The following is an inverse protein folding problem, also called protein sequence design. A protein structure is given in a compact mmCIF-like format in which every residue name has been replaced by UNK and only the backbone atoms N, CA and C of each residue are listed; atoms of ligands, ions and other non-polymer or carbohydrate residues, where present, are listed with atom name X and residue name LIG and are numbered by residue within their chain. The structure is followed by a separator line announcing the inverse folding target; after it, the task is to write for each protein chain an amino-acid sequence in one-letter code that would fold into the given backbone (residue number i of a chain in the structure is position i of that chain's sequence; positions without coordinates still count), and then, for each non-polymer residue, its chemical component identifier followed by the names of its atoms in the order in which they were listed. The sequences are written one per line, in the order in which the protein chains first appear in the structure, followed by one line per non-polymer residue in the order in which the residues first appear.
data_IF_683486730909
#
_entry.id   IF_683486730909
#
_cell.length_a   1.000
_cell.length_b   1.000
_cell.length_c   1.000
_cell.angle_alpha   90.00
_cell.angle_beta   90.00
_cell.angle_gamma   90.00
#
_symmetry.space_group_name_H-M   'P 1'
#
loop_
_entity.id
_entity.type
_entity.pdbx_description
1 polymer ?
#
# COMPACT_ATOMS: atom_id res chain seq x y z
N UNK A 1 -40.09 -29.42 51.05
CA UNK A 1 -38.59 -29.43 52.05
C UNK A 1 -38.09 -28.75 51.57
N UNK A 2 -37.71 -28.02 52.88
CA UNK A 2 -36.14 -27.69 53.73
C UNK A 2 -35.01 -28.08 52.83
N UNK A 3 -33.80 -26.16 52.25
CA UNK A 3 -33.60 -26.15 53.50
C UNK A 3 -32.28 -26.68 52.52
N UNK A 4 -30.81 -25.53 53.14
CA UNK A 4 -30.55 -24.51 53.43
C UNK A 4 -28.95 -24.05 53.21
N UNK A 5 -29.20 -22.15 53.51
CA UNK A 5 -28.07 -21.41 53.73
C UNK A 5 -26.48 -22.43 53.68
N UNK A 6 -25.31 -21.35 53.54
CA UNK A 6 -24.40 -21.30 54.15
C UNK A 6 -24.01 -20.44 52.70
N UNK A 7 -23.61 -18.76 53.15
CA UNK A 7 -22.75 -18.46 53.85
C UNK A 7 -21.29 -18.15 53.51
N UNK A 8 -20.46 -17.06 52.83
CA UNK A 8 -19.15 -16.71 53.07
C UNK A 8 -17.83 -16.79 51.72
N UNK A 9 -17.69 -16.01 51.44
CA UNK A 9 -16.08 -15.30 52.13
C UNK A 9 -15.90 -13.80 50.54
N UNK A 10 -15.30 -12.90 51.15
CA UNK A 10 -15.08 -11.40 50.61
C UNK A 10 -13.71 -12.03 49.92
N UNK A 11 -13.18 -11.42 49.23
CA UNK A 11 -12.00 -11.54 48.03
C UNK A 11 -11.90 -10.24 47.80
N UNK A 12 -11.17 -9.11 48.28
CA UNK A 12 -10.47 -8.10 47.33
C UNK A 12 -9.80 -8.56 46.31
N UNK A 13 -10.07 -7.45 45.14
CA UNK A 13 -8.81 -8.20 43.98
C UNK A 13 -9.18 -6.82 43.25
N UNK A 14 -8.66 -5.58 43.38
CA UNK A 14 -8.55 -4.66 42.50
C UNK A 14 -7.43 -4.90 41.59
N UNK A 15 -7.78 -5.13 39.95
CA UNK A 15 -7.43 -5.13 38.89
C UNK A 15 -7.21 -3.86 38.03
N UNK A 16 -6.66 -2.99 38.20
CA UNK A 16 -6.35 -1.93 37.15
C UNK A 16 -6.81 -2.19 35.44
N UNK A 17 -8.31 -1.63 34.96
CA UNK A 17 -8.61 -1.66 33.79
C UNK A 17 -7.40 -1.39 33.41
N UNK A 18 -6.94 -2.01 32.23
CA UNK A 18 -6.04 -1.80 31.02
C UNK A 18 -6.50 -0.56 30.27
N UNK A 19 -5.79 0.80 30.42
CA UNK A 19 -6.17 2.26 29.72
C UNK A 19 -5.99 1.59 28.27
N UNK A 20 -6.76 0.54 27.35
CA UNK A 20 -6.81 0.77 26.04
C UNK A 20 -6.36 2.31 25.48
N UNK A 21 -4.86 2.55 25.13
CA UNK A 21 -4.60 3.43 24.74
C UNK A 21 -5.70 3.57 23.14
N UNK A 22 -6.69 4.32 23.18
CA UNK A 22 -7.69 4.63 21.98
C UNK A 22 -6.94 5.43 21.55
N UNK A 23 -6.03 5.07 19.92
CA UNK A 23 -5.69 5.44 18.81
C UNK A 23 -6.45 5.91 18.09
N UNK A 24 -7.04 7.66 18.28
CA UNK A 24 -8.06 7.70 17.48
C UNK A 24 -7.03 7.78 16.42
N UNK A 25 -7.21 7.35 15.27
CA UNK A 25 -6.73 6.90 14.06
C UNK A 25 -8.36 7.99 13.62
N UNK A 26 -7.78 9.02 13.08
CA UNK A 26 -8.98 9.62 12.77
C UNK A 26 -9.48 9.08 11.63
N UNK A 27 -10.63 8.65 11.30
CA UNK A 27 -10.40 7.69 10.16
C UNK A 27 -10.20 8.93 8.46
N UNK A 28 -9.58 8.76 7.67
CA UNK A 28 -9.10 9.18 6.47
C UNK A 28 -9.96 9.50 5.65
N UNK A 29 -11.07 8.39 6.10
CA UNK A 29 -12.00 7.78 4.79
C UNK A 29 -13.29 8.37 4.80
N UNK A 30 -13.30 9.86 5.57
CA UNK A 30 -15.00 9.94 5.61
C UNK A 30 -14.91 11.03 4.59
N UNK A 31 -14.40 11.72 3.27
CA UNK A 31 -14.57 11.76 2.22
C UNK A 31 -13.52 11.68 1.42
N UNK A 32 -13.46 10.04 1.21
CA UNK A 32 -11.99 9.28 0.38
C UNK A 32 -13.04 8.84 -0.75
N UNK A 33 -13.04 9.43 -1.94
CA UNK A 33 -13.38 8.53 -3.64
C UNK A 33 -12.63 7.38 -3.70
N UNK A 34 -13.70 6.23 -3.50
CA UNK A 34 -12.37 5.11 -4.02
C UNK A 34 -12.72 4.60 -5.50
N UNK A 35 -11.33 4.48 -5.73
CA UNK A 35 -11.13 3.45 -7.30
C UNK A 35 -11.57 2.47 -6.89
N UNK A 36 -12.61 1.93 -8.37
CA UNK A 36 -13.02 1.23 -8.48
C UNK A 36 -12.26 0.49 -9.94
N UNK A 37 -12.04 -0.58 -9.77
CA UNK A 37 -10.96 -1.45 -10.30
C UNK A 37 -11.92 -2.46 -11.26
N UNK A 38 -11.86 -2.60 -12.34
CA UNK A 38 -12.58 -3.44 -12.97
C UNK A 38 -11.67 -4.47 -14.35
N UNK A 39 -12.16 -5.39 -14.40
CA UNK A 39 -11.73 -6.01 -15.24
C UNK A 39 -11.98 -5.28 -16.85
N UNK A 40 -11.42 -5.29 -17.56
CA UNK A 40 -11.87 -4.31 -19.54
C UNK A 40 -10.96 -5.26 -20.55
N UNK A 41 -11.38 -5.93 -20.61
CA UNK A 41 -10.86 -6.77 -21.77
C UNK A 41 -11.14 -6.23 -23.28
N UNK A 42 -10.35 -6.14 -24.04
CA UNK A 42 -9.80 -5.94 -25.35
C UNK A 42 -10.51 -4.53 -25.43
N UNK A 43 -9.99 -3.78 -24.53
CA UNK A 43 -10.63 -1.91 -23.84
C UNK A 43 -9.25 -1.24 -24.88
N UNK A 44 -8.90 -0.39 -25.48
CA UNK A 44 -7.52 0.52 -25.44
C UNK A 44 -6.85 0.93 -24.19
N UNK A 45 -7.79 0.84 -23.37
CA UNK A 45 -7.69 0.76 -21.54
C UNK A 45 -6.55 -0.55 -21.19
N UNK A 46 -6.87 -1.23 -21.30
CA UNK A 46 -6.30 -2.50 -21.14
C UNK A 46 -5.05 -2.72 -22.33
N UNK A 47 -5.10 -2.60 -23.59
CA UNK A 47 -3.86 -2.73 -23.95
C UNK A 47 -2.91 -2.39 -23.81
N UNK A 48 -3.30 -0.46 -22.92
CA UNK A 48 -2.00 0.29 -22.67
C UNK A 48 -1.49 -0.44 -21.55
N UNK A 49 -2.38 -0.65 -20.35
CA UNK A 49 -2.15 -1.00 -19.36
C UNK A 49 -1.33 -2.58 -19.62
N UNK A 50 -1.81 -3.42 -20.46
CA UNK A 50 -0.69 -4.76 -20.81
C UNK A 50 0.90 -4.04 -21.08
N UNK A 51 0.83 -2.81 -22.48
CA UNK A 51 1.87 -2.21 -22.24
C UNK A 51 3.01 -1.89 -21.36
N UNK A 52 2.16 -0.91 -20.00
CA UNK A 52 3.32 -0.15 -19.34
C UNK A 52 3.22 -0.96 -18.64
N UNK A 53 2.70 -2.56 -17.81
CA UNK A 53 3.26 -3.42 -17.22
C UNK A 53 3.62 -4.66 -17.87
N UNK A 54 4.63 -4.40 -19.03
CA UNK A 54 4.70 -5.09 -19.94
C UNK A 54 6.28 -6.33 -18.90
N UNK A 55 6.94 -6.38 -18.42
CA UNK A 55 7.58 -6.69 -17.21
C UNK A 55 7.25 -7.84 -16.92
N UNK A 56 6.14 -7.26 -16.02
CA UNK A 56 4.90 -8.34 -14.95
C UNK A 56 3.92 -8.78 -16.09
N UNK A 57 3.92 -8.91 -17.07
CA UNK A 57 3.21 -9.48 -18.16
C UNK A 57 4.33 -10.88 -18.33
N UNK A 58 5.50 -10.52 -18.92
CA UNK A 58 6.55 -11.35 -18.68
C UNK A 58 6.74 -12.11 -17.72
N UNK A 59 6.88 -11.61 -16.74
CA UNK A 59 7.40 -12.40 -15.48
C UNK A 59 6.28 -13.50 -15.01
N UNK A 60 5.02 -13.39 -15.13
CA UNK A 60 3.79 -14.17 -14.96
C UNK A 60 3.94 -15.26 -16.21
N UNK A 61 4.29 -14.85 -17.87
CA UNK A 61 4.43 -16.24 -18.30
C UNK A 61 5.66 -16.83 -18.39
N UNK A 62 6.58 -16.64 -18.15
CA UNK A 62 7.47 -17.34 -17.04
C UNK A 62 6.95 -18.47 -16.40
N UNK A 63 6.01 -18.70 -15.93
CA UNK A 63 5.44 -19.13 -14.81
C UNK A 63 4.16 -19.44 -15.15
N UNK A 64 4.06 -19.80 -17.11
CA UNK A 64 2.85 -20.23 -17.56
C UNK A 64 1.64 -19.34 -17.24
N UNK A 65 1.25 -18.30 -16.96
CA UNK A 65 0.26 -17.63 -16.41
C UNK A 65 -0.23 -16.96 -17.55
N UNK A 66 -1.65 -16.75 -17.59
CA UNK A 66 -2.33 -15.47 -18.39
C UNK A 66 -2.87 -14.70 -17.52
N UNK A 67 -2.34 -13.54 -17.09
CA UNK A 67 -2.74 -12.50 -15.82
C UNK A 67 -4.35 -11.98 -16.41
N UNK A 68 -4.88 -11.82 -15.40
CA UNK A 68 -6.07 -10.87 -15.71
C UNK A 68 -5.46 -9.36 -15.23
N UNK A 69 -5.87 -8.26 -15.93
CA UNK A 69 -6.06 -6.88 -14.99
C UNK A 69 -7.00 -6.16 -14.74
N UNK A 70 -7.12 -6.01 -13.48
CA UNK A 70 -7.51 -4.74 -13.28
C UNK A 70 -7.32 -3.62 -13.00
N UNK A 71 -8.34 -2.61 -13.67
CA UNK A 71 -7.96 -1.09 -14.04
C UNK A 71 -8.90 0.25 -13.58
N UNK A 72 -8.09 0.73 -13.32
CA UNK A 72 -8.91 2.01 -12.35
C UNK A 72 -8.50 3.13 -13.15
N UNK A 73 -9.40 4.21 -13.43
CA UNK A 73 -9.42 5.42 -13.96
C UNK A 73 -10.02 6.55 -12.95
N UNK A 74 -9.18 7.63 -12.68
CA UNK A 74 -9.80 8.82 -12.24
C UNK A 74 -8.30 10.05 -12.40
N UNK A 75 -9.50 11.08 -12.32
CA UNK A 75 -8.98 12.51 -12.21
C UNK A 75 -8.01 12.74 -10.66
N UNK A 76 -6.97 13.33 -11.07
CA UNK A 76 -6.01 14.01 -9.79
C UNK A 76 -5.98 15.27 -9.55
N UNK A 77 -6.52 15.84 -10.85
CA UNK A 77 -6.93 17.45 -10.38
C UNK A 77 -7.90 17.91 -10.93
N UNK A 78 -8.47 18.98 -10.44
CA UNK A 78 -9.63 19.71 -11.17
C UNK A 78 -9.09 19.55 -12.73
N UNK A 79 -11.03 19.87 -13.32
CA UNK A 79 -11.01 20.04 -14.94
C UNK A 79 -10.36 18.39 -15.21
N UNK A 80 -9.91 17.38 -14.93
CA UNK A 80 -9.74 16.54 -15.39
C UNK A 80 -8.12 16.61 -16.58
N UNK A 81 -7.60 17.44 -16.12
CA UNK A 81 -6.37 17.52 -16.92
C UNK A 81 -5.40 16.26 -16.99
N UNK A 82 -5.09 15.82 -15.63
CA UNK A 82 -4.01 14.49 -14.93
C UNK A 82 -4.88 13.58 -14.60
N UNK A 83 -5.18 12.64 -15.37
CA UNK A 83 -5.59 11.13 -14.99
C UNK A 83 -4.79 10.07 -14.95
N UNK A 84 -5.36 9.34 -13.79
CA UNK A 84 -4.20 8.60 -13.38
C UNK A 84 -5.26 7.29 -13.79
N UNK A 85 -3.93 6.08 -13.94
CA UNK A 85 -4.19 4.52 -14.52
C UNK A 85 -3.82 4.02 -13.26
N UNK A 86 -4.96 3.57 -12.80
CA UNK A 86 -4.23 2.53 -11.74
C UNK A 86 -4.27 0.66 -12.19
N UNK A 87 -3.27 0.33 -12.38
CA UNK A 87 -3.23 -1.20 -12.77
C UNK A 87 -2.88 -2.14 -11.88
N UNK A 88 -3.71 -3.19 -11.66
CA UNK A 88 -3.01 -4.62 -11.06
C UNK A 88 -3.12 -5.86 -11.84
N UNK A 89 -1.89 -5.82 -11.61
CA UNK A 89 -1.73 -7.55 -12.55
C UNK A 89 -2.28 -8.68 -11.31
N UNK A 90 -3.14 -9.45 -11.95
CA UNK A 90 -3.55 -10.61 -11.33
C UNK A 90 -3.18 -12.07 -11.37
N UNK A 91 -1.98 -12.32 -10.88
CA UNK A 91 -0.93 -13.06 -11.22
C UNK A 91 -0.46 -14.45 -10.25
N UNK A 92 -1.03 -15.27 -9.70
CA UNK A 92 -0.57 -16.14 -8.78
C UNK A 92 1.19 -16.03 -8.64
N UNK A 93 2.10 -15.62 -9.22
CA UNK A 93 3.47 -15.59 -9.32
C UNK A 93 3.70 -14.29 -8.69
N UNK A 94 2.65 -13.33 -8.87
CA UNK A 94 3.16 -11.62 -8.95
C UNK A 94 2.38 -11.57 -7.29
N UNK A 95 1.59 -11.92 -6.54
CA UNK A 95 0.74 -11.61 -5.49
C UNK A 95 1.49 -12.46 -4.07
N UNK A 96 1.70 -11.43 -3.37
CA UNK A 96 2.24 -12.38 -2.02
C UNK A 96 1.14 -12.21 -1.48
N UNK A 97 1.33 -12.00 0.23
CA UNK A 97 0.18 -12.31 1.33
C UNK A 97 -0.39 -11.74 1.27
N UNK A 98 -0.08 -9.95 0.93
CA UNK A 98 -0.99 -8.88 1.23
C UNK A 98 -1.98 -8.50 -0.07
N UNK A 99 -2.06 -9.98 -1.15
CA UNK A 99 -2.60 -9.85 -2.25
C UNK A 99 -1.83 -9.69 -3.66
N UNK A 100 -2.32 -9.00 -4.42
CA UNK A 100 -1.75 -8.54 -6.10
C UNK A 100 -1.22 -6.63 -5.71
N UNK A 101 0.05 -6.35 -5.97
CA UNK A 101 -0.09 -4.58 -5.88
C UNK A 101 -0.60 -4.22 -7.11
N UNK A 102 -0.79 -3.02 -6.82
CA UNK A 102 -1.33 -1.79 -8.18
C UNK A 102 -0.33 -0.73 -8.56
N UNK A 103 0.23 -0.98 -9.55
CA UNK A 103 0.86 0.59 -9.64
C UNK A 103 -0.17 1.85 -10.75
N UNK A 104 0.51 2.78 -10.33
CA UNK A 104 -0.42 4.21 -10.74
C UNK A 104 0.32 4.93 -12.08
N UNK A 105 0.33 5.60 -13.16
CA UNK A 105 0.32 5.92 -14.10
C UNK A 105 -0.24 7.06 -14.41
N UNK A 106 0.37 8.16 -14.50
CA UNK A 106 -0.18 9.41 -15.19
C UNK A 106 0.31 9.97 -16.71
N UNK A 107 -1.01 10.00 -17.10
CA UNK A 107 -1.04 10.60 -18.19
C UNK A 107 -0.74 12.29 -18.16
N UNK A 108 0.28 12.48 -18.98
CA UNK A 108 0.45 13.90 -19.35
C UNK A 108 0.66 14.44 -21.17
N UNK A 109 1.25 15.10 -21.50
CA UNK A 109 1.24 15.72 -22.37
C UNK A 109 2.56 14.72 -23.21
N UNK A 110 3.50 14.30 -22.57
CA UNK A 110 4.61 13.12 -22.98
C UNK A 110 4.43 11.63 -22.98
N UNK A 111 3.12 11.30 -22.45
CA UNK A 111 2.58 10.24 -22.53
C UNK A 111 2.85 9.92 -21.22
N UNK A 112 3.01 8.32 -20.68
CA UNK A 112 2.08 7.42 -19.24
C UNK A 112 3.54 7.59 -18.63
N UNK A 113 3.45 8.36 -17.48
CA UNK A 113 4.49 8.01 -16.44
C UNK A 113 4.09 7.23 -15.02
N UNK A 114 4.84 6.17 -14.39
CA UNK A 114 4.31 5.67 -13.52
C UNK A 114 4.74 6.58 -12.17
N UNK A 115 4.14 7.01 -11.75
CA UNK A 115 3.85 7.81 -10.40
C UNK A 115 3.63 7.13 -8.99
N UNK A 116 3.18 5.98 -8.68
CA UNK A 116 3.37 5.38 -7.77
C UNK A 116 3.43 3.56 -8.13
N UNK A 117 4.50 3.44 -7.60
CA UNK A 117 4.64 1.62 -7.80
C UNK A 117 4.24 0.83 -6.79
N UNK A 118 4.14 -0.12 -6.63
CA UNK A 118 3.68 -1.92 -5.90
C UNK A 118 2.98 -1.37 -4.47
N UNK A 119 1.93 -1.00 -4.88
CA UNK A 119 0.76 -0.43 -3.36
C UNK A 119 -0.31 -1.64 -3.41
N UNK A 120 -0.77 -2.54 -2.25
CA UNK A 120 -1.35 -3.26 -2.08
C UNK A 120 -2.40 -3.19 -1.08
N UNK A 121 -3.65 -3.52 -1.43
CA UNK A 121 -5.05 -3.11 -0.81
C UNK A 121 -6.39 -2.01 -1.73
N UNK A 122 -7.08 -1.33 -1.22
CA UNK A 122 -8.20 -1.10 -1.28
C UNK A 122 -7.08 0.73 -2.04
N UNK A 123 -7.76 1.38 -3.05
CA UNK A 123 -7.74 2.91 -3.42
C UNK A 123 -8.64 3.78 -3.42
N UNK A 124 -8.36 4.93 -2.80
CA UNK A 124 -9.69 6.13 -2.69
C UNK A 124 -8.46 7.11 -2.43
N UNK A 125 -9.41 8.52 -3.14
CA UNK A 125 -8.73 9.91 -2.82
C UNK A 125 -9.23 10.51 -2.72
N UNK A 126 -8.33 11.03 -1.63
CA UNK A 126 -8.46 12.24 -0.86
C UNK A 126 -8.88 13.57 -1.76
N UNK A 127 -9.74 14.20 -1.16
CA UNK A 127 -9.69 15.65 -1.05
C UNK A 127 -8.49 16.62 -1.10
N UNK A 128 -8.01 16.08 0.17
CA UNK A 128 -6.49 17.14 -0.03
C UNK A 128 -5.68 16.80 -0.88
N UNK A 129 -4.91 17.34 -1.37
CA UNK A 129 -4.27 18.07 -2.52
C UNK A 129 -2.84 18.63 -2.35
N UNK A 130 -1.70 18.10 -3.29
CA UNK A 130 -0.44 18.37 -3.27
C UNK A 130 -0.11 19.30 -4.92
N UNK A 131 0.92 20.39 -4.69
CA UNK A 131 0.86 20.60 -6.00
C UNK A 131 -0.50 20.53 -7.29
N UNK A 132 -1.59 20.62 -6.23
CA UNK A 132 -2.80 19.99 -7.51
C UNK A 132 -3.41 18.96 -7.59
N UNK A 133 -2.78 17.91 -7.34
CA UNK A 133 -2.69 16.34 -7.74
C UNK A 133 -3.40 16.18 -6.09
N UNK A 134 -4.63 15.17 -6.05
CA UNK A 134 -5.17 14.60 -4.91
C UNK A 134 -4.55 13.74 -4.22
N UNK A 135 -4.21 13.78 -3.08
CA UNK A 135 -3.60 12.72 -2.02
C UNK A 135 -4.34 11.18 -2.65
N UNK A 136 -3.48 10.22 -2.60
CA UNK A 136 -4.03 8.71 -2.60
C UNK A 136 -3.97 8.18 -1.13
N UNK A 137 -5.31 7.29 -1.09
CA UNK A 137 -5.13 6.49 0.27
C UNK A 137 -5.14 5.03 -0.04
N UNK A 138 -4.05 4.70 0.35
CA UNK A 138 -3.98 2.93 0.42
C UNK A 138 -4.55 2.19 1.94
N UNK A 139 -5.18 1.32 1.56
CA UNK A 139 -5.66 0.08 2.68
C UNK A 139 -5.95 1.34 3.84
N UNK A 140 -6.94 2.29 4.08
CA UNK A 140 -7.18 3.06 4.56
C UNK A 140 -6.43 4.11 5.38
N UNK A 141 -5.07 3.92 6.04
CA UNK A 141 -4.53 4.29 6.40
C UNK A 141 -2.84 5.08 5.84
N UNK A 142 -2.90 4.39 4.85
CA UNK A 142 -1.28 4.53 3.94
C UNK A 142 -1.53 5.98 2.90
N UNK A 143 -1.01 6.99 3.35
CA UNK A 143 -1.67 8.73 2.62
C UNK A 143 -0.25 8.75 2.03
N UNK A 144 0.17 8.93 0.54
CA UNK A 144 0.63 9.17 -0.44
C UNK A 144 0.25 10.39 -0.92
N UNK A 145 1.44 11.03 -0.97
CA UNK A 145 1.35 13.24 -0.98
C UNK A 145 1.77 13.47 -2.44
N UNK A 146 1.48 13.53 -3.07
CA UNK A 146 2.42 14.13 -4.28
C UNK A 146 3.50 15.05 -4.21
N UNK A 147 4.63 14.60 -4.52
CA UNK A 147 5.84 15.60 -4.50
C UNK A 147 7.25 15.10 -5.29
N UNK A 148 7.83 16.14 -6.14
CA UNK A 148 8.50 15.65 -6.96
C UNK A 148 8.63 14.96 -8.13
N UNK A 149 7.21 14.67 -8.77
CA UNK A 149 6.51 14.28 -9.64
C UNK A 149 6.72 12.84 -9.41
N UNK A 150 6.56 12.57 -8.71
CA UNK A 150 5.88 10.99 -7.84
C UNK A 150 5.10 11.05 -6.28
N UNK A 151 4.52 10.30 -5.91
CA UNK A 151 3.93 9.74 -5.38
C UNK A 151 4.81 9.68 -3.88
N UNK A 152 4.81 9.77 -2.46
CA UNK A 152 5.24 9.62 -1.50
C UNK A 152 4.97 9.32 -0.06
N UNK A 153 5.52 8.33 -0.13
CA UNK A 153 4.76 7.83 1.49
C UNK A 153 5.15 8.84 2.37
N UNK A 154 3.50 9.13 3.64
CA UNK A 154 3.61 9.98 4.49
C UNK A 154 4.25 9.61 5.85
N UNK A 155 4.06 7.91 5.70
CA UNK A 155 4.71 6.97 7.19
C UNK A 155 6.06 6.74 6.87
N UNK A 156 6.81 8.66 7.39
CA UNK A 156 8.13 8.51 7.52
C UNK A 156 8.78 7.13 8.00
N UNK A 157 9.53 6.14 7.78
CA UNK A 157 10.22 5.87 8.48
C UNK A 157 11.07 6.51 9.69
N UNK A 158 10.48 6.39 11.21
CA UNK A 158 11.67 7.35 11.89
C UNK A 158 12.95 6.65 11.69
N UNK A 159 13.92 7.46 11.75
CA UNK A 159 15.17 7.38 11.94
C UNK A 159 15.55 7.35 13.19
N UNK A 160 15.24 5.63 13.78
CA UNK A 160 15.87 5.10 15.01
C UNK A 160 17.09 5.48 15.30
N UNK A 161 17.64 6.54 16.52
CA UNK A 161 18.98 6.86 16.63
C UNK A 161 19.64 5.33 17.01
N UNK A 162 20.78 5.55 15.82
CA UNK A 162 22.14 4.94 16.11
C UNK A 162 21.59 3.96 14.47
N UNK A 163 20.32 3.16 14.51
CA UNK A 163 20.27 2.57 13.23
C UNK A 163 21.04 2.11 11.71
N UNK A 164 21.34 3.33 11.59
CA UNK A 164 21.44 3.39 10.12
C UNK A 164 23.46 3.11 10.55
N UNK A 165 23.67 3.41 12.01
CA UNK A 165 25.31 3.05 11.86
C UNK A 165 25.13 1.42 12.08
N UNK A 166 24.36 0.87 12.92
CA UNK A 166 23.91 -0.65 13.03
C UNK A 166 24.16 -1.33 12.00
N UNK A 167 23.27 -0.73 10.77
CA UNK A 167 23.19 -1.70 9.82
C UNK A 167 24.72 -1.28 8.93
N UNK A 168 25.06 -0.29 8.73
CA UNK A 168 26.30 0.24 8.00
C UNK A 168 27.50 -0.71 8.87
N UNK A 169 27.78 -0.89 9.99
CA UNK A 169 28.43 -2.26 10.77
C UNK A 169 28.10 -3.31 10.56
N UNK A 170 27.21 -3.74 10.34
CA UNK A 170 26.68 -5.20 9.78
C UNK A 170 26.82 -5.44 8.57
N UNK A 171 26.47 -4.66 7.84
CA UNK A 171 26.96 -4.78 6.41
C UNK A 171 28.64 -4.58 6.49
N UNK A 172 29.35 -4.08 6.66
CA UNK A 172 30.99 -3.82 6.51
C UNK A 172 31.68 -5.11 7.19
N UNK A 173 30.65 -5.93 8.66
CA UNK A 173 31.30 -7.53 9.11
C UNK A 173 30.87 -8.23 7.92
N UNK A 174 29.68 -8.53 7.72
CA UNK A 174 28.89 -9.22 6.47
C UNK A 174 30.16 -9.31 4.94
N UNK A 175 30.45 -8.09 5.21
CA UNK A 175 31.80 -8.37 3.48
C UNK A 175 32.41 -8.78 3.95
N UNK A 176 33.45 -8.74 5.24
CA UNK A 176 34.69 -9.29 5.68
C UNK A 176 34.54 -10.22 5.61
N UNK A 177 33.17 -10.84 6.26
CA UNK A 177 33.03 -12.45 6.26
C UNK A 177 32.94 -12.84 5.19
N UNK A 178 32.67 -12.70 4.04
CA UNK A 178 32.84 -12.95 2.74
C UNK A 178 33.53 -13.31 1.92
N UNK A 179 34.77 -11.87 2.22
CA UNK A 179 36.31 -12.10 1.71
C UNK A 179 37.42 -13.09 2.48
N UNK A 180 36.37 -13.65 3.59
CA UNK A 180 37.95 -14.56 4.32
C UNK A 180 37.42 -15.62 4.24
N UNK A 181 36.08 -16.16 3.96
CA UNK A 181 35.47 -17.42 3.36
C UNK A 181 35.23 -18.13 2.21
N UNK A 182 36.30 -16.89 1.32
CA UNK A 182 36.40 -17.62 -0.61
C UNK A 182 35.21 -17.76 -1.00
N UNK A 183 34.12 -16.78 -1.36
CA UNK A 183 32.95 -17.06 -2.28
C UNK A 183 32.94 -15.86 -2.63
#
# INVERSE_FOLDING_TARGET
MLGAVFSGLALAGGVGAPAQAKSTKVPLTQNADPVIMTNQPGSALEAEARKLNSDDMAAAARHHETPLLLIGSAPLSDGGKNIALFVQVQAASLCGSAGCSTDVYLKDAKGWTKILDAVSGPISLLPTKHEGLRDILVDTSDRWVWKNGAYQDTLAATDLPGFKTSIKKHQAEMRQERLHTGQ
#
